data_IF_573048346979
#
_entry.id   IF_573048346979
#
_cell.length_a   1.000
_cell.length_b   1.000
_cell.length_c   1.000
_cell.angle_alpha   90.00
_cell.angle_beta   90.00
_cell.angle_gamma   90.00
#
_symmetry.space_group_name_H-M   'P 1'
#
loop_
_entity.id
_entity.type
_entity.pdbx_description
1 polymer ?
#
# COMPACT_ATOMS: atom_id res chain seq x y z
N UNK A 1 7.86 22.97 -41.02
CA UNK A 1 9.11 22.09 -41.44
C UNK A 1 9.37 21.00 -40.11
N UNK A 2 9.47 19.99 -39.74
CA UNK A 2 9.71 19.32 -39.00
C UNK A 2 11.16 18.69 -38.56
N UNK A 3 12.05 18.72 -37.37
CA UNK A 3 13.11 18.58 -37.11
C UNK A 3 13.85 17.36 -37.93
N UNK A 4 12.13 16.71 -37.97
CA UNK A 4 12.82 14.95 -38.44
C UNK A 4 12.88 15.54 -39.98
N UNK A 5 12.00 16.46 -41.00
CA UNK A 5 11.83 16.60 -42.83
C UNK A 5 13.34 17.49 -42.65
N UNK A 6 13.89 17.86 -41.83
CA UNK A 6 15.12 18.85 -41.83
C UNK A 6 16.45 17.51 -42.01
N UNK A 7 16.17 16.37 -41.23
CA UNK A 7 17.41 15.85 -41.26
C UNK A 7 17.10 14.96 -42.36
N UNK A 8 15.76 14.92 -42.66
CA UNK A 8 15.51 13.79 -44.11
C UNK A 8 15.83 14.33 -45.09
N UNK A 9 15.68 15.77 -45.41
CA UNK A 9 16.27 16.36 -46.33
C UNK A 9 17.63 16.49 -46.65
N UNK A 10 18.26 16.99 -45.85
CA UNK A 10 20.01 16.92 -45.94
C UNK A 10 20.57 15.61 -46.03
N UNK A 11 19.84 14.28 -45.39
CA UNK A 11 20.43 13.00 -45.79
C UNK A 11 20.58 12.77 -47.50
N UNK A 12 19.03 13.05 -47.85
CA UNK A 12 18.75 13.08 -48.94
C UNK A 12 19.95 13.98 -50.42
N UNK A 13 19.97 14.93 -49.93
CA UNK A 13 20.91 15.79 -50.77
C UNK A 13 22.17 15.32 -50.70
N UNK A 14 22.90 14.40 -49.46
CA UNK A 14 24.28 14.14 -49.00
C UNK A 14 24.14 13.08 -50.54
N UNK A 15 22.66 12.33 -50.49
CA UNK A 15 22.63 11.07 -50.95
C UNK A 15 22.91 11.20 -52.91
N UNK A 16 22.13 12.15 -53.69
CA UNK A 16 21.90 12.67 -54.57
C UNK A 16 23.20 13.08 -54.75
N UNK A 17 24.13 14.25 -54.22
CA UNK A 17 25.30 14.84 -54.15
C UNK A 17 26.22 13.75 -54.70
N UNK A 18 26.36 12.88 -53.56
CA UNK A 18 27.10 11.66 -53.60
C UNK A 18 26.90 10.97 -55.50
N UNK A 19 25.93 10.91 -55.56
CA UNK A 19 25.42 9.96 -57.38
C UNK A 19 25.85 10.85 -58.16
N UNK A 20 26.28 12.09 -57.97
CA UNK A 20 27.21 13.20 -58.95
C UNK A 20 28.76 13.58 -58.92
N UNK A 21 28.96 13.28 -57.81
CA UNK A 21 30.65 14.05 -57.65
C UNK A 21 31.66 12.68 -57.15
N UNK A 22 31.33 11.76 -56.67
CA UNK A 22 31.07 10.58 -55.72
C UNK A 22 31.23 10.46 -54.56
N UNK A 23 31.17 9.78 -53.58
CA UNK A 23 30.84 9.49 -52.04
C UNK A 23 31.82 10.35 -51.42
N UNK A 24 33.27 10.39 -51.54
CA UNK A 24 33.72 10.63 -50.91
C UNK A 24 34.00 12.21 -50.96
N UNK A 25 33.72 12.57 -52.37
CA UNK A 25 33.58 14.51 -51.98
C UNK A 25 32.46 14.97 -51.59
N UNK A 26 31.12 14.23 -51.77
CA UNK A 26 30.16 14.55 -51.18
C UNK A 26 30.01 14.34 -49.42
N UNK A 27 30.68 13.50 -48.89
CA UNK A 27 30.82 13.13 -47.46
C UNK A 27 31.35 14.33 -46.38
N UNK A 28 32.25 15.21 -48.00
CA UNK A 28 33.79 16.22 -46.91
C UNK A 28 32.34 17.20 -47.24
N UNK A 29 31.85 17.51 -48.17
CA UNK A 29 31.31 18.60 -48.19
C UNK A 29 29.84 18.50 -47.30
N UNK A 30 29.30 17.59 -47.10
CA UNK A 30 28.64 17.51 -45.58
C UNK A 30 29.33 17.27 -44.31
N UNK A 31 30.31 17.23 -44.18
CA UNK A 31 30.93 17.25 -42.84
C UNK A 31 30.54 15.27 -42.01
N UNK A 32 29.94 14.43 -43.47
CA UNK A 32 29.72 12.69 -42.48
C UNK A 32 30.67 12.16 -43.55
N UNK A 33 30.95 11.12 -41.54
CA UNK A 33 31.92 10.00 -42.21
C UNK A 33 31.61 9.22 -43.27
N UNK A 34 32.37 8.64 -44.27
CA UNK A 34 32.04 7.48 -45.88
C UNK A 34 31.34 6.30 -44.67
N UNK A 35 31.74 5.95 -43.52
CA UNK A 35 31.13 4.38 -43.06
C UNK A 35 29.22 5.00 -43.02
N UNK A 36 29.13 6.33 -42.11
CA UNK A 36 27.27 6.74 -42.11
C UNK A 36 27.23 7.20 -43.27
N UNK A 37 27.53 7.06 -44.54
CA UNK A 37 26.92 6.93 -45.82
C UNK A 37 26.53 5.44 -46.33
N UNK A 38 27.54 4.85 -46.21
CA UNK A 38 27.44 3.35 -46.48
C UNK A 38 26.21 2.56 -45.75
N UNK A 39 25.88 3.02 -44.72
CA UNK A 39 25.31 2.59 -43.29
C UNK A 39 23.86 2.93 -43.66
N UNK A 40 23.69 3.98 -44.59
CA UNK A 40 22.43 4.80 -45.27
C UNK A 40 22.10 4.19 -46.80
N UNK A 41 23.41 3.61 -47.35
CA UNK A 41 23.03 3.54 -48.32
C UNK A 41 22.27 2.36 -48.51
N UNK A 42 23.46 1.06 -48.04
CA UNK A 42 22.37 -0.11 -47.36
C UNK A 42 21.09 -0.35 -46.93
N UNK A 43 20.71 0.61 -45.87
CA UNK A 43 19.44 0.72 -45.73
C UNK A 43 18.12 1.22 -47.00
N UNK A 44 18.32 1.97 -47.80
CA UNK A 44 18.32 2.49 -48.59
C UNK A 44 17.72 1.80 -50.08
N UNK A 45 19.32 0.52 -49.96
CA UNK A 45 18.93 -0.77 -50.75
C UNK A 45 17.88 -1.68 -50.67
N UNK A 46 17.36 -1.95 -49.04
CA UNK A 46 16.67 -2.71 -48.72
C UNK A 46 14.96 -2.01 -48.53
N UNK A 47 15.15 -0.41 -48.17
CA UNK A 47 13.66 -0.26 -47.55
C UNK A 47 13.03 0.96 -48.32
N UNK A 48 14.22 1.50 -48.93
CA UNK A 48 13.61 2.54 -50.32
C UNK A 48 14.59 4.21 -49.72
N UNK A 49 14.30 5.40 -50.14
CA UNK A 49 14.77 6.50 -49.66
C UNK A 49 14.10 6.82 -48.39
N UNK A 50 12.98 6.04 -47.52
CA UNK A 50 11.97 6.84 -47.05
C UNK A 50 13.20 6.48 -45.25
N UNK A 51 14.03 5.23 -45.75
CA UNK A 51 14.79 4.65 -44.33
C UNK A 51 15.81 5.89 -43.96
N UNK A 52 16.07 6.92 -44.92
CA UNK A 52 16.64 8.09 -43.97
C UNK A 52 16.14 8.81 -43.26
N UNK A 53 14.57 8.73 -43.19
CA UNK A 53 14.01 9.14 -41.59
C UNK A 53 14.29 8.87 -40.49
N UNK A 54 14.69 9.70 -39.49
CA UNK A 54 15.01 9.57 -38.35
C UNK A 54 14.32 8.66 -38.04
N UNK A 55 14.63 7.44 -37.36
CA UNK A 55 13.66 6.49 -36.71
C UNK A 55 14.04 6.67 -35.63
N UNK A 56 12.72 7.08 -34.63
CA UNK A 56 13.05 6.24 -33.00
C UNK A 56 13.85 4.96 -32.61
N UNK A 57 14.54 5.25 -31.50
CA UNK A 57 15.76 4.16 -31.17
C UNK A 57 14.78 3.97 -30.30
N UNK A 58 14.23 2.57 -30.26
CA UNK A 58 13.96 1.80 -29.12
C UNK A 58 14.77 1.53 -28.53
N UNK A 59 14.61 2.18 -26.81
CA UNK A 59 14.70 2.40 -25.59
C UNK A 59 15.40 1.13 -24.88
N UNK A 60 16.78 0.82 -25.23
CA UNK A 60 17.38 -0.62 -24.35
C UNK A 60 16.37 -1.41 -22.92
N UNK A 61 16.53 -2.65 -23.45
CA UNK A 61 16.13 -3.43 -22.26
C UNK A 61 17.21 -3.88 -21.44
N UNK A 62 17.08 -2.85 -20.16
CA UNK A 62 18.31 -3.31 -19.43
C UNK A 62 18.47 -4.83 -18.84
N UNK A 63 19.73 -5.13 -17.95
CA UNK A 63 19.06 -6.76 -18.39
C UNK A 63 18.76 -7.40 -16.50
N UNK A 64 18.23 -5.87 -15.82
CA UNK A 64 17.65 -6.01 -14.71
C UNK A 64 16.63 -6.03 -14.71
N UNK A 65 15.97 -5.83 -16.06
CA UNK A 65 14.61 -5.47 -16.47
C UNK A 65 13.91 -7.09 -15.82
N UNK A 66 12.84 -6.48 -14.87
CA UNK A 66 11.55 -7.93 -15.00
C UNK A 66 11.19 -8.07 -16.41
N UNK A 67 11.01 -9.46 -16.00
CA UNK A 67 10.23 -10.02 -18.19
C UNK A 67 8.70 -9.42 -17.73
N UNK A 68 8.64 -9.39 -19.53
CA UNK A 68 7.39 -8.54 -19.70
C UNK A 68 6.37 -9.32 -19.03
N UNK A 69 6.11 -10.63 -18.58
CA UNK A 69 5.17 -11.48 -17.97
C UNK A 69 5.24 -11.09 -16.60
N UNK A 70 6.43 -10.81 -15.67
CA UNK A 70 6.30 -10.67 -14.61
C UNK A 70 5.63 -9.09 -14.63
N UNK A 71 5.76 -8.13 -15.51
CA UNK A 71 5.85 -6.66 -15.33
C UNK A 71 4.14 -7.00 -15.76
N UNK A 72 3.20 -7.66 -15.99
CA UNK A 72 2.11 -7.53 -16.93
C UNK A 72 1.39 -8.36 -15.60
N UNK A 73 1.82 -9.43 -14.57
CA UNK A 73 1.47 -9.39 -13.83
C UNK A 73 1.67 -8.70 -12.43
N UNK A 74 2.39 -7.44 -12.19
CA UNK A 74 2.78 -6.87 -11.12
C UNK A 74 1.23 -5.90 -11.61
N UNK A 75 1.30 -5.20 -13.06
CA UNK A 75 0.44 -4.16 -13.50
C UNK A 75 -0.89 -4.91 -13.24
N UNK A 76 -1.66 -6.27 -13.53
CA UNK A 76 -2.68 -6.83 -13.57
C UNK A 76 -3.15 -6.43 -12.41
N UNK A 77 -2.43 -7.31 -10.77
CA UNK A 77 -2.68 -6.67 -9.52
C UNK A 77 -2.79 -5.58 -9.26
N UNK A 78 -1.86 -4.72 -9.27
CA UNK A 78 -1.80 -3.21 -9.14
C UNK A 78 -3.25 -2.79 -9.79
N UNK A 79 -3.30 -2.99 -10.50
CA UNK A 79 -5.11 -2.66 -11.16
C UNK A 79 -6.15 -3.24 -10.47
N UNK A 80 -6.48 -4.46 -10.47
CA UNK A 80 -6.95 -5.11 -9.02
C UNK A 80 -7.24 -4.58 -7.94
N UNK A 81 -6.14 -4.11 -7.19
CA UNK A 81 -5.60 -3.55 -5.63
C UNK A 81 -5.36 -1.90 -6.19
N UNK A 82 -5.64 -0.96 -6.79
CA UNK A 82 -5.34 0.24 -6.63
C UNK A 82 -5.45 1.44 -5.97
N UNK A 83 -5.70 0.69 -4.45
CA UNK A 83 -5.19 1.37 -3.31
C UNK A 83 -3.97 0.64 -2.66
N UNK A 84 -3.09 -0.18 -3.46
CA UNK A 84 -1.82 -0.62 -2.51
C UNK A 84 -0.89 0.19 -2.75
N UNK A 85 0.03 0.43 -2.19
CA UNK A 85 1.13 0.89 -2.74
C UNK A 85 2.50 -0.04 -2.77
N UNK A 86 3.69 0.28 -3.75
CA UNK A 86 4.82 -0.96 -4.47
C UNK A 86 5.05 -1.80 -3.00
N UNK A 87 5.75 -1.36 -2.32
CA UNK A 87 6.10 -2.01 -0.82
C UNK A 87 4.76 -3.25 -0.39
N UNK A 88 3.73 -2.94 -0.98
CA UNK A 88 2.73 -3.74 -0.07
C UNK A 88 1.98 -4.46 -1.30
N UNK A 89 2.16 -4.52 -2.74
CA UNK A 89 2.17 -4.88 -3.68
C UNK A 89 3.06 -5.98 -3.77
N UNK A 90 4.46 -5.53 -3.54
CA UNK A 90 5.63 -6.76 -3.49
C UNK A 90 5.53 -7.96 -2.17
N UNK A 91 5.38 -7.16 -1.36
CA UNK A 91 5.32 -8.20 -0.29
C UNK A 91 3.53 -8.97 -0.13
N UNK A 92 2.70 -8.95 -0.73
CA UNK A 92 1.47 -9.39 -1.63
C UNK A 92 1.58 -10.41 -2.51
N UNK A 93 2.38 -10.19 -3.17
CA UNK A 93 3.06 -11.10 -4.75
C UNK A 93 3.72 -12.18 -4.55
N UNK A 94 4.55 -11.92 -3.37
CA UNK A 94 6.05 -12.48 -2.88
C UNK A 94 5.40 -14.27 -1.60
N UNK A 95 3.43 -13.48 -1.36
CA UNK A 95 3.14 -14.55 -0.89
C UNK A 95 2.37 -15.95 -1.84
N UNK A 96 2.67 -17.02 -1.15
CA UNK A 96 2.05 -18.48 -2.31
C UNK A 96 0.96 -18.23 -3.00
N UNK A 97 -0.28 -17.59 -1.91
CA UNK A 97 -1.55 -17.29 -2.94
C UNK A 97 -1.51 -16.50 -4.22
N UNK A 98 -0.80 -15.64 -4.44
CA UNK A 98 -0.68 -14.91 -5.29
C UNK A 98 0.87 -15.23 -6.56
N UNK A 99 1.08 -16.90 -6.10
CA UNK A 99 2.27 -17.13 -6.93
C UNK A 99 3.65 -17.15 -6.41
N UNK A 100 3.96 -16.46 -5.15
CA UNK A 100 5.22 -16.49 -4.63
C UNK A 100 6.60 -15.33 -5.50
N UNK A 101 5.85 -14.73 -6.33
CA UNK A 101 7.00 -13.71 -6.79
C UNK A 101 7.83 -12.91 -6.22
N UNK A 102 9.25 -13.12 -5.71
CA UNK A 102 10.22 -12.64 -4.96
C UNK A 102 10.64 -11.02 -5.95
N UNK A 103 9.79 -10.00 -6.05
CA UNK A 103 10.00 -8.95 -6.74
C UNK A 103 10.51 -7.54 -5.43
N UNK A 104 11.36 -6.95 -5.67
CA UNK A 104 11.85 -5.71 -4.82
C UNK A 104 10.80 -4.37 -4.75
N UNK A 105 10.10 -3.94 -3.89
CA UNK A 105 9.57 -2.70 -3.55
C UNK A 105 9.63 -1.62 -4.82
N UNK A 106 11.26 -1.65 -5.14
CA UNK A 106 11.78 -0.41 -6.29
C UNK A 106 11.37 -1.02 -7.68
N UNK A 107 11.55 -2.14 -7.74
CA UNK A 107 10.77 -3.15 -8.86
C UNK A 107 9.73 -2.85 -9.05
N UNK A 108 8.74 -2.95 -8.35
CA UNK A 108 7.80 -3.13 -8.35
C UNK A 108 7.05 -1.63 -9.22
N UNK A 109 8.02 -0.56 -8.48
CA UNK A 109 7.45 1.29 -8.45
C UNK A 109 7.84 1.28 -9.93
N UNK A 110 9.55 0.69 -10.19
CA UNK A 110 9.47 0.96 -11.68
C UNK A 110 9.01 0.65 -12.79
N UNK A 111 8.75 -0.43 -12.44
CA UNK A 111 7.62 -1.53 -13.15
C UNK A 111 6.32 -0.48 -13.71
N UNK A 112 5.39 -0.35 -12.71
CA UNK A 112 4.07 0.81 -12.34
C UNK A 112 4.56 2.35 -12.75
N UNK A 113 5.91 2.50 -12.92
CA UNK A 113 6.01 3.98 -13.50
C UNK A 113 6.35 3.88 -15.29
N UNK A 114 6.75 2.67 -15.76
CA UNK A 114 6.94 2.84 -17.18
C UNK A 114 5.49 2.39 -17.55
N UNK A 115 4.54 2.16 -16.53
CA UNK A 115 3.27 1.85 -17.45
C UNK A 115 2.30 3.11 -17.13
N UNK A 116 2.95 4.44 -16.42
CA UNK A 116 1.99 5.53 -16.04
C UNK A 116 1.32 5.41 -14.72
N UNK A 117 1.56 4.20 -13.84
CA UNK A 117 0.85 3.49 -12.55
C UNK A 117 1.18 3.62 -11.27
N UNK A 118 2.21 4.56 -11.55
CA UNK A 118 3.08 4.83 -9.99
C UNK A 118 2.93 5.17 -8.79
N UNK A 119 1.56 6.36 -8.66
CA UNK A 119 0.79 6.55 -8.20
C UNK A 119 -0.69 6.26 -7.85
N UNK A 120 -0.97 5.98 -6.48
CA UNK A 120 -2.84 5.61 -6.28
C UNK A 120 -3.94 6.48 -7.06
N UNK A 121 -3.48 7.44 -6.92
CA UNK A 121 -4.34 8.47 -7.80
C UNK A 121 -4.32 7.98 -9.69
N UNK A 122 -3.18 7.39 -9.53
CA UNK A 122 -2.87 7.11 -11.13
C UNK A 122 -3.68 5.64 -11.76
N UNK A 123 -3.96 4.98 -10.68
CA UNK A 123 -4.32 3.27 -10.71
C UNK A 123 -6.13 3.89 -10.60
N UNK A 124 -6.38 4.50 -9.70
CA UNK A 124 -7.82 4.63 -9.45
C UNK A 124 -8.06 5.50 -10.44
N UNK A 125 -7.80 6.58 -11.23
CA UNK A 125 -8.26 7.20 -12.09
C UNK A 125 -8.53 6.61 -13.63
N UNK A 126 -7.59 5.42 -13.41
CA UNK A 126 -7.84 4.15 -14.68
C UNK A 126 -9.00 3.39 -14.58
N UNK A 127 -8.85 2.91 -13.50
CA UNK A 127 -10.08 1.63 -12.94
C UNK A 127 -11.16 2.92 -12.96
N UNK A 128 -11.61 3.87 -12.42
CA UNK A 128 -12.93 4.62 -12.31
C UNK A 128 -13.52 5.85 -13.15
N UNK A 129 -12.19 5.79 -14.38
CA UNK A 129 -12.20 6.85 -15.71
C UNK A 129 -12.43 8.06 -15.32
N UNK A 130 -11.33 8.53 -15.17
CA UNK A 130 -10.65 10.04 -14.73
C UNK A 130 -11.16 10.52 -13.53
N UNK A 131 -12.00 9.95 -12.76
CA UNK A 131 -13.22 10.80 -11.46
C UNK A 131 -11.94 10.33 -9.94
N UNK A 132 -10.30 10.17 -10.64
CA UNK A 132 -9.63 10.37 -9.00
C UNK A 132 -9.90 11.78 -8.23
N UNK A 133 -10.42 11.36 -6.82
CA UNK A 133 -10.57 12.75 -6.20
C UNK A 133 -8.83 13.07 -6.11
N UNK A 134 -7.92 14.17 -6.15
CA UNK A 134 -7.37 14.98 -5.70
C UNK A 134 -6.28 14.32 -3.86
N UNK A 135 -5.47 13.69 -4.03
CA UNK A 135 -4.55 13.78 -2.91
C UNK A 135 -3.64 14.25 -2.54
N UNK A 136 -3.62 15.46 -1.34
CA UNK A 136 -3.05 15.89 -0.97
C UNK A 136 -1.53 15.50 -0.39
N UNK A 137 -0.19 16.43 -1.17
CA UNK A 137 0.81 15.48 -0.60
C UNK A 137 1.25 14.87 0.64
N UNK A 138 2.19 13.72 0.47
CA UNK A 138 1.97 13.12 1.82
C UNK A 138 2.78 13.77 2.84
N UNK A 139 2.33 13.65 3.94
CA UNK A 139 3.18 14.53 5.06
C UNK A 139 3.99 13.37 5.07
N UNK A 140 5.57 14.00 5.64
CA UNK A 140 6.55 13.09 6.26
C UNK A 140 5.89 12.72 7.22
N UNK A 141 6.59 11.30 6.82
CA UNK A 141 6.38 10.14 8.57
C UNK A 141 6.66 10.57 9.67
N UNK A 142 6.02 10.66 10.74
CA UNK A 142 5.95 11.22 11.93
C UNK A 142 6.87 10.16 12.44
N UNK A 143 8.26 10.60 13.02
CA UNK A 143 8.82 10.04 14.11
C UNK A 143 8.11 8.68 15.31
N UNK A 144 7.85 7.58 15.09
CA UNK A 144 7.23 6.58 16.05
C UNK A 144 8.08 6.41 17.57
N UNK A 145 7.96 7.06 18.24
CA UNK A 145 8.49 7.13 19.43
C UNK A 145 7.97 5.55 20.75
N UNK A 146 7.68 4.60 20.14
CA UNK A 146 7.15 3.75 20.77
C UNK A 146 7.65 2.75 20.34
N UNK A 147 8.47 2.10 21.08
CA UNK A 147 8.66 0.60 20.54
C UNK A 147 8.42 -0.84 21.21
N UNK A 148 8.13 -1.56 20.81
CA UNK A 148 7.54 -2.94 20.99
C UNK A 148 8.34 -4.19 20.64
N UNK A 149 8.85 -4.90 21.53
CA UNK A 149 10.20 -6.14 21.25
C UNK A 149 9.37 -7.17 21.03
N UNK A 150 8.37 -7.39 21.90
CA UNK A 150 7.21 -8.97 21.73
C UNK A 150 5.63 -8.58 22.01
N UNK A 151 4.53 -9.70 21.39
CA UNK A 151 3.91 -9.20 21.31
C UNK A 151 3.05 -9.45 22.86
N UNK A 152 1.59 -8.37 23.07
CA UNK A 152 1.32 -8.18 24.76
C UNK A 152 2.03 -7.00 25.50
N UNK A 153 3.46 -6.73 24.70
CA UNK A 153 4.03 -5.60 25.52
C UNK A 153 3.10 -4.42 25.59
N UNK A 154 2.66 -4.36 24.45
CA UNK A 154 2.14 -2.99 24.47
C UNK A 154 0.81 -2.65 23.44
N UNK A 155 -0.65 -2.76 23.79
CA UNK A 155 -1.48 -2.68 23.02
C UNK A 155 -1.93 -1.28 23.14
N UNK A 156 -2.28 -0.77 22.01
CA UNK A 156 -3.22 0.59 22.06
C UNK A 156 -4.66 0.22 21.74
N UNK A 157 -5.58 0.90 22.76
CA UNK A 157 -6.50 0.98 22.63
C UNK A 157 -6.97 2.71 22.40
N UNK A 158 -8.01 2.08 21.69
CA UNK A 158 -8.70 3.76 21.24
C UNK A 158 -10.08 3.64 20.70
N UNK A 159 -11.09 4.82 20.56
CA UNK A 159 -12.44 4.51 19.91
C UNK A 159 -12.72 5.18 19.30
N UNK A 160 -13.61 4.97 17.62
CA UNK A 160 -13.63 5.91 16.56
C UNK A 160 -15.18 5.55 16.78
N UNK A 161 -15.62 6.78 16.26
CA UNK A 161 -17.15 7.29 15.53
C UNK A 161 -16.98 6.44 14.48
N UNK A 162 -18.58 5.79 14.10
CA UNK A 162 -18.98 5.03 12.77
C UNK A 162 -19.80 5.96 12.29
N UNK A 163 -20.78 6.29 13.32
CA UNK A 163 -22.03 7.26 12.43
C UNK A 163 -23.04 6.81 13.62
N UNK A 164 -24.66 7.53 12.98
CA UNK A 164 -25.89 7.65 13.68
C UNK A 164 -26.52 5.95 12.26
N UNK A 165 -26.77 5.08 12.71
CA UNK A 165 -27.51 4.31 11.89
C UNK A 165 -28.99 4.87 11.81
N UNK A 166 -29.28 4.46 10.65
CA UNK A 166 -30.89 5.54 10.01
C UNK A 166 -31.81 4.39 10.50
N UNK A 167 -32.84 5.02 11.49
CA UNK A 167 -34.16 4.71 12.46
C UNK A 167 -33.47 3.94 13.78
N UNK A 168 -32.24 4.56 14.36
CA UNK A 168 -31.60 4.17 15.62
C UNK A 168 -31.47 5.78 16.08
N UNK A 169 -31.63 5.73 17.29
CA UNK A 169 -31.74 7.27 18.47
C UNK A 169 -30.24 6.81 18.95
N UNK A 170 -29.51 5.62 18.62
CA UNK A 170 -27.90 5.79 19.02
C UNK A 170 -27.30 4.82 18.46
N UNK A 171 -25.96 6.33 18.68
CA UNK A 171 -24.73 6.15 18.36
C UNK A 171 -23.72 5.31 17.78
N UNK A 172 -23.41 4.70 16.87
CA UNK A 172 -22.48 3.53 17.10
C UNK A 172 -20.81 3.94 17.06
N UNK A 173 -19.73 3.16 17.94
CA UNK A 173 -18.61 3.20 18.07
C UNK A 173 -18.07 2.17 17.32
N UNK A 174 -16.80 1.89 17.06
CA UNK A 174 -15.33 1.29 17.25
C UNK A 174 -14.56 0.81 17.99
N UNK A 175 -14.70 0.15 18.65
CA UNK A 175 -13.79 -0.09 19.83
C UNK A 175 -12.64 -0.86 19.11
N UNK A 176 -11.17 -0.28 19.47
CA UNK A 176 -10.12 -0.65 18.57
C UNK A 176 -8.91 -1.02 19.42
N UNK A 177 -8.31 -2.29 19.50
CA UNK A 177 -6.94 -2.70 20.08
C UNK A 177 -6.11 -2.89 19.28
N UNK A 178 -5.25 -2.60 19.04
CA UNK A 178 -3.78 -2.88 18.34
C UNK A 178 -2.97 -3.58 18.96
N UNK A 179 -1.78 -4.62 19.10
CA UNK A 179 -0.46 -4.72 19.95
C UNK A 179 0.50 -4.28 18.78
N UNK A 180 1.15 -3.56 19.10
CA UNK A 180 2.34 -2.31 18.85
C UNK A 180 3.46 -3.27 18.15
N UNK A 181 3.40 -4.34 18.29
CA UNK A 181 5.17 -5.08 17.62
C UNK A 181 4.27 -6.16 16.36
N UNK A 182 3.23 -6.40 16.71
CA UNK A 182 2.69 -7.36 16.15
C UNK A 182 1.98 -7.08 14.75
N UNK A 183 1.45 -5.69 15.40
CA UNK A 183 0.02 -4.49 14.10
C UNK A 183 -1.02 -6.07 14.30
N UNK A 184 -0.99 -7.00 15.38
CA UNK A 184 -2.66 -7.94 15.70
C UNK A 184 -3.86 -6.93 16.31
N UNK A 185 -4.57 -6.83 14.80
CA UNK A 185 -6.04 -6.19 15.30
C UNK A 185 -6.65 -6.61 16.11
N UNK A 186 -7.41 -6.05 17.14
CA UNK A 186 -9.01 -6.01 17.96
C UNK A 186 -9.79 -5.16 17.43
N UNK A 187 -10.98 -5.04 16.55
CA UNK A 187 -12.08 -4.26 16.82
C UNK A 187 -13.58 -4.81 17.07
N UNK A 188 -14.49 -4.68 17.58
CA UNK A 188 -15.76 -4.54 17.81
C UNK A 188 -16.57 -3.42 17.15
N UNK A 189 -17.73 -3.42 16.93
CA UNK A 189 -18.72 -2.40 16.44
C UNK A 189 -19.48 -2.22 18.41
N UNK A 190 -20.20 -1.80 18.98
CA UNK A 190 -21.11 -1.03 19.91
C UNK A 190 -21.96 -0.20 19.75
N UNK A 191 -23.35 -0.34 19.99
CA UNK A 191 -23.97 0.27 20.19
C UNK A 191 -24.25 1.09 21.62
N UNK A 192 -24.39 2.66 21.29
CA UNK A 192 -23.90 3.56 22.70
C UNK A 192 -25.42 4.25 22.46
N UNK A 193 -26.27 4.27 23.16
CA UNK A 193 -27.73 5.03 23.34
C UNK A 193 -27.08 6.22 24.14
N UNK A 194 -26.14 6.21 25.24
CA UNK A 194 -26.18 7.67 25.74
C UNK A 194 -25.00 8.67 25.19
N UNK A 195 -24.62 8.02 23.60
CA UNK A 195 -23.72 8.73 22.83
C UNK A 195 -22.28 7.92 22.67
N UNK A 196 -22.00 8.27 23.54
CA UNK A 196 -20.47 7.67 23.78
C UNK A 196 -20.30 6.06 24.42
N UNK A 197 -18.76 5.23 23.70
CA UNK A 197 -18.79 4.34 25.19
C UNK A 197 -18.27 4.16 26.32
N UNK A 198 -19.12 3.26 26.51
CA UNK A 198 -18.77 3.25 28.36
C UNK A 198 -17.50 1.78 28.47
N UNK A 199 -17.31 2.79 29.74
CA UNK A 199 -15.70 1.71 30.31
C UNK A 199 -16.23 0.33 30.48
N UNK A 200 -17.69 -0.16 30.99
CA UNK A 200 -17.69 -1.62 31.16
C UNK A 200 -17.56 -2.31 29.29
N UNK A 201 -18.12 -0.94 28.35
CA UNK A 201 -17.43 -1.76 27.34
C UNK A 201 -16.18 -1.74 26.29
N UNK A 202 -15.37 -1.26 26.67
CA UNK A 202 -14.17 -1.01 26.88
C UNK A 202 -13.06 -2.05 27.81
N UNK A 203 -13.87 -2.00 28.58
CA UNK A 203 -13.21 -3.57 29.43
C UNK A 203 -13.61 -4.91 28.95
N UNK A 204 -14.68 -4.59 28.50
CA UNK A 204 -14.70 -6.20 27.54
C UNK A 204 -14.12 -6.30 26.61
N UNK A 205 -13.62 -5.53 26.03
CA UNK A 205 -12.25 -5.54 25.12
C UNK A 205 -11.43 -5.73 25.14
N UNK A 206 -10.70 -5.51 26.30
CA UNK A 206 -9.16 -5.07 27.31
C UNK A 206 -9.28 -7.06 27.33
N UNK A 207 -10.44 -7.54 28.65
CA UNK A 207 -10.45 -9.03 28.74
C UNK A 207 -10.36 -9.82 27.86
N UNK A 208 -11.02 -9.79 26.50
CA UNK A 208 -10.66 -10.11 25.01
C UNK A 208 -9.27 -10.24 24.09
N UNK A 209 -8.72 -9.33 24.75
CA UNK A 209 -7.78 -9.07 24.33
C UNK A 209 -6.54 -9.89 24.99
N UNK A 210 -7.10 -9.68 26.53
CA UNK A 210 -5.65 -10.40 26.91
C UNK A 210 -6.11 -11.99 27.50
N UNK A 211 -7.21 -12.31 26.96
CA UNK A 211 -7.39 -13.80 26.59
C UNK A 211 -6.76 -14.48 25.46
N UNK A 212 -7.16 -13.75 24.48
CA UNK A 212 -6.25 -14.12 23.38
C UNK A 212 -5.03 -14.36 22.97
N UNK A 213 -4.52 -13.19 23.82
CA UNK A 213 -2.62 -12.87 23.87
C UNK A 213 -2.45 -14.42 24.92
N UNK A 214 -3.17 -14.47 26.13
CA UNK A 214 -2.41 -15.64 26.83
C UNK A 214 -3.13 -16.69 26.19
N UNK A 215 -3.91 -16.98 25.47
CA UNK A 215 -4.47 -18.36 24.57
C UNK A 215 -3.48 -18.52 23.37
N UNK A 216 -2.15 -17.19 22.94
CA UNK A 216 -1.05 -17.48 21.83
C UNK A 216 0.05 -17.25 22.65
N UNK A 217 -0.03 -17.79 24.12
CA UNK A 217 1.36 -17.81 25.10
C UNK A 217 1.82 -16.77 25.44
N UNK A 218 1.20 -15.04 25.05
CA UNK A 218 1.82 -14.09 25.83
C UNK A 218 0.93 -13.33 26.34
N UNK A 219 1.38 -12.19 27.41
CA UNK A 219 0.67 -11.59 28.18
C UNK A 219 0.34 -10.23 27.66
N UNK A 220 -1.17 -9.52 28.13
CA UNK A 220 -0.94 -8.11 27.90
C UNK A 220 0.11 -7.66 28.99
N UNK A 221 0.72 -6.96 29.29
CA UNK A 221 1.45 -6.20 29.72
C UNK A 221 1.56 -4.78 30.15
N UNK A 222 1.48 -4.02 29.38
CA UNK A 222 0.61 -2.45 28.98
C UNK A 222 -0.05 -1.89 27.88
N UNK A 223 -1.43 -1.77 28.58
CA UNK A 223 -3.01 -0.96 27.95
C UNK A 223 -2.06 0.86 27.69
N UNK A 224 -1.80 1.00 26.31
CA UNK A 224 -2.02 2.87 25.76
C UNK A 224 -3.02 3.46 25.34
N UNK A 225 -3.65 4.18 25.89
CA UNK A 225 -5.03 4.58 25.81
C UNK A 225 -4.71 6.47 25.94
N UNK A 226 -5.85 7.10 25.88
CA UNK A 226 -6.24 8.16 25.20
C UNK A 226 -6.84 8.67 26.36
N UNK A 227 -6.79 9.63 27.34
CA UNK A 227 -7.62 10.30 28.63
C UNK A 227 -9.17 10.20 28.85
N UNK A 228 -9.51 9.92 27.73
CA UNK A 228 -10.87 9.44 27.64
C UNK A 228 -11.66 8.74 28.80
N UNK A 229 -12.91 9.54 29.20
CA UNK A 229 -13.51 8.82 30.12
C UNK A 229 -13.76 7.39 30.03
N UNK A 230 -14.32 6.79 29.01
CA UNK A 230 -14.14 5.41 28.83
C UNK A 230 -13.33 4.36 28.87
N UNK A 231 -11.93 4.96 29.12
CA UNK A 231 -10.64 4.31 29.51
C UNK A 231 -10.56 4.50 31.09
N UNK A 232 -11.49 4.93 32.36
CA UNK A 232 -11.34 5.42 33.39
C UNK A 232 -12.31 4.38 34.20
N UNK A 233 -11.94 4.70 35.72
CA UNK A 233 -12.47 3.80 36.72
C UNK A 233 -12.63 2.42 36.27
N UNK A 234 -13.84 1.52 35.95
CA UNK A 234 -13.95 0.01 35.52
C UNK A 234 -13.15 -0.61 34.54
N UNK A 235 -12.49 0.11 33.82
CA UNK A 235 -11.37 -0.14 32.82
C UNK A 235 -10.13 -0.19 33.48
N UNK A 236 -9.98 0.96 34.26
CA UNK A 236 -8.26 1.08 34.99
C UNK A 236 -8.34 -0.30 35.99
N UNK A 237 -9.44 -0.83 36.51
CA UNK A 237 -9.85 -1.94 37.48
C UNK A 237 -9.77 -3.17 36.63
N UNK A 238 -10.59 -3.38 35.45
CA UNK A 238 -9.89 -4.09 35.09
C UNK A 238 -8.40 -4.70 34.28
N UNK A 239 -7.88 -3.72 33.93
CA UNK A 239 -6.35 -3.68 33.94
C UNK A 239 -5.34 -4.00 34.83
N UNK A 240 -5.93 -3.30 36.23
CA UNK A 240 -4.98 -3.66 37.30
C UNK A 240 -5.55 -5.31 37.86
N UNK A 241 -6.23 -6.08 37.55
CA UNK A 241 -6.78 -6.79 37.66
C UNK A 241 -6.51 -8.41 36.68
N UNK A 242 -6.16 -7.77 35.74
CA UNK A 242 -5.32 -8.34 34.11
C UNK A 242 -3.87 -8.42 34.38
N UNK A 243 -3.29 -7.69 35.55
CA UNK A 243 -1.89 -7.27 35.97
C UNK A 243 -1.27 -6.50 34.93
N UNK A 244 -1.81 -5.71 34.18
CA UNK A 244 -1.40 -4.95 32.70
C UNK A 244 -1.50 -3.78 33.38
N UNK A 245 -0.47 -2.95 32.70
CA UNK A 245 -0.12 -1.52 33.29
C UNK A 245 -0.52 -0.76 32.55
N UNK A 246 -1.12 0.33 32.80
CA UNK A 246 -1.56 1.66 32.10
C UNK A 246 -0.69 2.46 31.65
N UNK A 247 -0.65 2.87 30.59
CA UNK A 247 0.38 4.34 30.24
C UNK A 247 -1.08 5.03 29.19
N UNK A 248 -0.96 6.65 29.93
CA UNK A 248 -1.80 7.57 28.92
C UNK A 248 -0.80 8.26 27.88
N UNK A 249 -1.71 8.48 27.38
CA UNK A 249 -1.06 9.84 26.61
C UNK A 249 -0.87 11.00 27.04
N UNK A 250 0.16 11.85 26.89
CA UNK A 250 0.66 12.79 27.39
C UNK A 250 0.06 13.85 26.16
N UNK A 251 -0.77 15.11 26.66
CA UNK A 251 -0.65 16.15 26.00
C UNK A 251 -0.23 16.70 24.90
N UNK A 252 -0.12 16.98 23.66
CA UNK A 252 0.72 17.55 22.81
C UNK A 252 1.68 16.38 22.28
N UNK A 253 1.45 14.78 22.69
CA UNK A 253 2.34 14.14 22.13
C UNK A 253 1.85 12.86 21.17
N UNK A 254 0.90 13.31 20.20
CA UNK A 254 -0.18 12.07 19.20
C UNK A 254 0.98 11.25 18.73
N UNK A 255 2.34 11.13 18.82
CA UNK A 255 2.87 10.20 18.10
C UNK A 255 2.45 9.09 18.96
N UNK A 256 2.41 8.74 19.77
CA UNK A 256 2.39 7.91 20.93
C UNK A 256 1.18 7.00 20.86
N UNK A 257 0.07 7.05 19.99
CA UNK A 257 -1.42 6.59 19.72
C UNK A 257 -1.13 6.19 18.29
N UNK A 258 0.05 6.58 17.57
CA UNK A 258 0.23 6.54 16.33
C UNK A 258 0.25 4.69 15.77
N UNK A 259 0.18 3.86 16.48
CA UNK A 259 -0.40 2.57 15.97
C UNK A 259 -2.06 2.25 15.69
N UNK A 260 -2.74 2.62 16.76
CA UNK A 260 -4.33 2.15 16.53
C UNK A 260 -4.70 3.39 15.64
N UNK A 261 -4.71 5.25 15.53
CA UNK A 261 -5.22 6.12 14.34
C UNK A 261 -4.65 5.39 13.52
N UNK A 262 -3.47 4.70 13.24
CA UNK A 262 -3.01 3.91 11.72
C UNK A 262 -3.78 2.89 11.42
N UNK A 263 -4.11 2.31 12.27
CA UNK A 263 -5.12 1.11 12.27
C UNK A 263 -6.99 1.80 12.13
N UNK A 264 -7.08 2.10 12.28
CA UNK A 264 -8.48 3.03 12.39
C UNK A 264 -8.91 3.71 10.90
N UNK A 265 -7.22 4.16 10.70
CA UNK A 265 -7.74 4.76 9.37
C UNK A 265 -7.85 3.99 8.22
N UNK A 266 -6.96 2.77 8.44
CA UNK A 266 -6.61 1.46 7.50
C UNK A 266 -8.05 0.68 6.85
N UNK A 267 -8.82 0.57 8.58
CA UNK A 267 -10.35 0.37 8.86
C UNK A 267 -11.13 1.07 7.65
N UNK A 268 -11.26 2.21 8.49
CA UNK A 268 -12.17 3.52 7.47
C UNK A 268 -11.99 3.45 5.87
N UNK A 269 -10.70 3.47 5.56
CA UNK A 269 -10.54 3.05 4.19
C UNK A 269 -10.91 1.83 3.54
N UNK A 270 -10.29 0.62 4.31
CA UNK A 270 -10.10 -0.51 3.71
C UNK A 270 -11.84 -1.28 4.10
N UNK A 271 -12.19 -0.70 4.94
CA UNK A 271 -13.68 -1.35 5.50
C UNK A 271 -15.06 -0.99 5.18
N UNK A 272 -14.81 0.65 5.92
CA UNK A 272 -15.67 0.82 6.26
C UNK A 272 -16.19 1.75 5.10
N UNK A 273 -15.37 2.42 4.04
CA UNK A 273 -16.01 3.05 2.40
C UNK A 273 -16.54 2.48 1.58
N UNK A 274 -15.66 1.07 1.32
CA UNK A 274 -16.42 -0.05 0.84
C UNK A 274 -17.22 -0.94 1.02
N UNK A 275 -18.04 -0.61 2.70
CA UNK A 275 -19.09 -1.29 2.96
C UNK A 275 -19.89 -0.15 2.74
N UNK A 276 -20.07 0.77 3.60
CA UNK A 276 -21.17 2.13 3.08
C UNK A 276 -21.45 2.14 1.81
N UNK A 277 -20.35 1.99 0.87
CA UNK A 277 -20.68 2.26 -0.69
C UNK A 277 -21.66 0.92 -1.14
N UNK A 278 -21.66 -0.30 -0.39
CA UNK A 278 -22.36 -1.14 -0.73
C UNK A 278 -23.72 -1.56 -0.18
N UNK A 279 -24.04 -0.65 0.90
CA UNK A 279 -25.39 -0.60 1.72
C UNK A 279 -26.29 0.74 1.00
N UNK A 280 -27.55 0.06 0.59
CA UNK A 280 -28.39 1.28 0.33
C UNK A 280 -29.05 1.46 1.74
N UNK A 281 -29.02 0.55 2.70
CA UNK A 281 -29.79 1.02 3.89
C UNK A 281 -28.56 0.46 5.00
N UNK A 282 -28.13 0.77 5.89
CA UNK A 282 -26.91 0.29 6.26
C UNK A 282 -27.67 -0.73 8.07
N UNK A 283 -27.31 -1.66 8.14
CA UNK A 283 -27.77 -2.78 9.56
C UNK A 283 -26.75 -2.58 10.35
N UNK A 284 -27.01 -2.80 11.93
CA UNK A 284 -25.95 -2.90 12.86
C UNK A 284 -25.31 -4.13 12.55
N UNK A 285 -25.77 -5.49 12.74
CA UNK A 285 -25.41 -6.42 11.93
C UNK A 285 -24.90 -6.58 11.13
N UNK A 286 -25.04 -6.20 9.86
CA UNK A 286 -24.59 -6.10 8.87
C UNK A 286 -22.74 -5.50 8.58
N UNK A 287 -22.70 -4.42 9.56
CA UNK A 287 -21.17 -3.78 9.55
C UNK A 287 -20.79 -4.79 10.56
N UNK A 288 -21.35 -5.40 11.88
CA UNK A 288 -20.69 -5.93 12.69
C UNK A 288 -19.96 -7.44 11.75
N UNK A 289 -20.46 -8.10 10.83
CA UNK A 289 -20.19 -9.07 9.94
C UNK A 289 -18.92 -8.48 9.25
N UNK A 290 -19.07 -7.38 8.08
CA UNK A 290 -17.92 -7.16 7.46
C UNK A 290 -16.49 -6.70 8.31
N UNK A 291 -16.99 -6.29 9.89
CA UNK A 291 -15.62 -5.55 10.23
C UNK A 291 -15.53 -6.80 10.79
N UNK A 292 -15.94 -7.73 10.98
CA UNK A 292 -15.05 -9.41 11.26
C UNK A 292 -14.19 -10.25 10.26
N UNK A 293 -15.51 -10.20 9.37
CA UNK A 293 -14.56 -10.62 7.96
C UNK A 293 -13.18 -9.79 7.57
N UNK A 294 -13.52 -8.76 7.73
CA UNK A 294 -12.29 -7.93 7.36
C UNK A 294 -10.84 -8.04 8.60
N UNK A 295 -11.67 -8.12 9.80
CA UNK A 295 -10.30 -8.62 10.81
C UNK A 295 -9.55 -10.01 10.33
N UNK A 296 -10.52 -11.18 9.43
CA UNK A 296 -10.09 -12.32 9.37
C UNK A 296 -9.10 -11.83 8.47
N UNK A 297 -9.34 -11.11 7.50
CA UNK A 297 -8.48 -10.76 5.82
C UNK A 297 -7.30 -9.94 6.93
N UNK A 298 -7.53 -9.18 7.46
CA UNK A 298 -6.57 -8.34 8.29
C UNK A 298 -5.02 -8.75 9.11
N UNK A 299 -5.79 -9.73 9.79
CA UNK A 299 -4.93 -10.54 10.81
C UNK A 299 -3.90 -11.71 10.16
N UNK A 300 -5.09 -12.05 9.42
CA UNK A 300 -4.29 -13.69 8.77
C UNK A 300 -3.85 -13.82 7.16
N UNK A 301 -4.51 -12.86 6.47
CA UNK A 301 -4.03 -12.57 5.10
C UNK A 301 -3.41 -11.61 4.54
N UNK A 302 -3.32 -10.37 5.42
CA UNK A 302 -2.66 -9.03 5.10
C UNK A 302 -1.75 -9.16 5.22
N UNK A 303 -0.63 -8.73 4.11
CA UNK A 303 0.85 -8.10 4.08
C UNK A 303 0.69 -6.68 5.17
N UNK A 304 1.12 -7.09 5.77
CA UNK A 304 2.25 -6.02 6.93
C UNK A 304 3.49 -5.22 6.37
N UNK A 305 3.73 -4.21 5.87
CA UNK A 305 4.95 -3.76 5.46
C UNK A 305 5.62 -2.72 6.74
N UNK A 306 4.91 -2.87 7.88
CA UNK A 306 5.68 -1.98 9.11
C UNK A 306 7.21 -2.56 9.37
N UNK A 307 8.14 -1.90 10.27
CA UNK A 307 8.95 -2.08 10.58
C UNK A 307 9.28 -3.41 11.39
N UNK A 308 8.49 -3.90 12.31
CA UNK A 308 8.54 -5.09 12.77
C UNK A 308 7.54 -6.27 12.59
N UNK A 309 6.88 -5.78 11.34
CA UNK A 309 6.01 -6.94 10.56
C UNK A 309 7.05 -7.42 9.78
N UNK A 310 7.78 -6.44 8.57
CA UNK A 310 8.85 -6.98 7.81
C UNK A 310 7.71 -7.76 6.52
N UNK A 311 6.55 -7.44 6.15
CA UNK A 311 5.78 -8.54 5.16
C UNK A 311 5.28 -9.44 5.94
N UNK A 312 5.32 -9.63 7.14
CA UNK A 312 4.62 -10.78 7.67
C UNK A 312 2.87 -10.58 7.87
N UNK A 313 2.31 -11.48 8.12
CA UNK A 313 0.65 -11.33 8.40
C UNK A 313 0.92 -11.29 10.18
N UNK A 314 0.07 -10.51 10.77
CA UNK A 314 0.19 -9.88 11.58
C UNK A 314 -0.16 -11.81 13.19
N UNK A 315 -0.78 -12.38 12.59
CA UNK A 315 -1.53 -13.69 13.36
C UNK A 315 0.02 -14.34 12.49
N UNK A 316 1.12 -14.65 11.71
CA UNK A 316 2.21 -15.07 11.97
C UNK A 316 2.82 -14.87 12.76
N UNK A 317 2.98 -13.98 13.21
CA UNK A 317 3.68 -12.91 14.49
C UNK A 317 3.23 -13.32 15.85
N UNK A 318 2.43 -13.40 15.95
CA UNK A 318 1.55 -13.74 17.47
C UNK A 318 1.34 -15.20 17.50
N UNK A 319 0.97 -16.23 16.41
CA UNK A 319 0.89 -17.55 16.73
C UNK A 319 1.94 -18.17 16.17
N UNK A 320 2.57 -18.04 15.43
CA UNK A 320 4.01 -18.27 14.83
C UNK A 320 4.95 -18.49 15.67
N UNK A 321 5.13 -18.23 16.89
CA UNK A 321 6.32 -19.01 17.32
C UNK A 321 5.76 -20.41 18.64
N UNK A 322 4.34 -20.50 18.18
CA UNK A 322 4.53 -21.77 18.62
C UNK A 322 5.08 -22.93 17.62
N UNK A 323 4.89 -22.59 16.38
CA UNK A 323 5.55 -23.48 15.26
C UNK A 323 7.08 -23.99 15.56
N UNK A 324 7.93 -23.45 16.30
CA UNK A 324 9.13 -23.85 16.77
C UNK A 324 9.40 -24.38 18.25
N UNK A 325 8.12 -24.98 18.61
CA UNK A 325 8.83 -25.69 19.68
C UNK A 325 7.83 -27.18 19.60
N UNK A 326 8.02 -27.31 18.75
CA UNK A 326 8.01 -29.55 18.20
C UNK A 326 8.93 -29.82 17.41
N UNK A 327 9.97 -30.13 18.17
CA UNK A 327 10.87 -30.85 17.82
C UNK A 327 11.39 -31.53 19.16
#
# INVERSE_FOLDING_TARGET
>A
MSEDDVLFGYRLQLVDLAGRIGVAAACRTFGVHRSTYYVWKHRIEREGLGALRPRERRRPRMPNQLSPLLEQRIVAFALGHPGLGPRRIAAELGRPRWGGLLVSANGVWRCLRRHGLNTRAKRLSLVAGYAAPYEPPRPAPAQRHVEAERPGELVGFDCFFVGRLHNMKQTVWQLTAIDVCSSYAWAELVSCPRGQPSAAQTSKLAKRVAAELQAAGWRLERALTDNGSEFRGSFEQTLKRLQARTTRIRAGRPQTNGAVESLQKTILEECWRPAFARYLHVRFQGLRRDLADYLGYYNFERAHTGRLTRGRVPAEIVYGARKMETR
#
